data_IF_533420777524
#
_entry.id   IF_533420777524
#
_cell.length_a   1.000
_cell.length_b   1.000
_cell.length_c   1.000
_cell.angle_alpha   90.00
_cell.angle_beta   90.00
_cell.angle_gamma   90.00
#
_symmetry.space_group_name_H-M   'P 1'
#
loop_
_entity.id
_entity.type
_entity.pdbx_description
1 polymer ?
#
# COMPACT_ATOMS: atom_id res chain seq x y z
N UNK A 1 18.55 -46.98 -33.47
CA UNK A 1 18.40 -46.21 -32.03
C UNK A 1 19.22 -44.99 -32.03
N UNK A 2 18.47 -44.21 -31.67
CA UNK A 2 19.46 -42.94 -32.10
C UNK A 2 20.49 -42.79 -30.82
N UNK A 3 21.56 -42.33 -30.77
CA UNK A 3 23.09 -41.94 -30.62
C UNK A 3 22.81 -40.40 -30.46
N UNK A 4 22.51 -39.73 -29.69
CA UNK A 4 22.10 -38.39 -29.53
C UNK A 4 23.37 -38.13 -28.41
N UNK A 5 24.57 -37.66 -28.98
CA UNK A 5 25.96 -36.90 -28.62
C UNK A 5 25.49 -35.58 -28.41
N UNK A 6 24.72 -34.62 -27.14
CA UNK A 6 25.42 -33.51 -26.86
C UNK A 6 26.10 -32.94 -27.16
N UNK A 7 26.97 -32.08 -28.16
CA UNK A 7 28.00 -31.29 -28.06
C UNK A 7 27.28 -30.19 -28.31
N UNK A 8 27.32 -28.84 -27.96
CA UNK A 8 27.26 -27.63 -28.06
C UNK A 8 27.59 -26.56 -27.57
N UNK A 9 28.71 -26.78 -26.89
CA UNK A 9 29.37 -25.24 -26.18
C UNK A 9 30.05 -24.74 -27.43
N UNK A 10 29.57 -23.98 -27.66
CA UNK A 10 29.37 -22.72 -28.41
C UNK A 10 29.50 -21.57 -27.74
N UNK A 11 30.41 -21.18 -27.96
CA UNK A 11 30.89 -19.22 -26.70
C UNK A 11 30.48 -18.35 -27.66
N UNK A 12 30.21 -16.97 -27.63
CA UNK A 12 29.97 -16.21 -28.03
C UNK A 12 28.67 -15.35 -28.13
N UNK A 13 28.33 -14.55 -26.86
CA UNK A 13 29.23 -13.14 -27.12
C UNK A 13 28.72 -12.42 -25.89
N UNK A 14 29.99 -12.20 -25.09
CA UNK A 14 30.00 -10.98 -24.07
C UNK A 14 30.02 -9.56 -24.76
N UNK A 15 29.69 -9.10 -24.80
CA UNK A 15 29.88 -7.53 -25.63
C UNK A 15 28.71 -6.65 -25.77
N UNK A 16 29.20 -5.59 -25.16
CA UNK A 16 28.23 -4.06 -25.04
C UNK A 16 27.94 -4.02 -26.00
N UNK A 17 26.89 -3.07 -26.66
CA UNK A 17 26.35 -1.94 -27.40
C UNK A 17 25.00 -2.32 -27.82
N UNK A 18 24.08 -1.70 -27.96
CA UNK A 18 22.70 -1.95 -28.92
C UNK A 18 21.55 -0.90 -27.76
N UNK A 19 21.21 0.13 -27.92
CA UNK A 19 20.56 1.35 -27.31
C UNK A 19 19.28 1.02 -28.07
N UNK A 20 18.54 -0.02 -28.24
CA UNK A 20 17.03 0.37 -28.48
C UNK A 20 16.60 -1.55 -27.66
N UNK A 21 16.53 -1.96 -26.58
CA UNK A 21 15.44 -3.03 -26.00
C UNK A 21 14.08 -2.92 -26.93
N UNK A 22 13.79 -3.82 -27.69
CA UNK A 22 12.46 -3.98 -28.49
C UNK A 22 11.49 -3.36 -27.92
N UNK A 23 11.05 -2.51 -28.11
CA UNK A 23 9.96 -2.17 -27.40
C UNK A 23 8.99 -2.72 -26.24
N UNK A 24 8.46 -3.82 -27.42
CA UNK A 24 7.60 -4.79 -26.47
C UNK A 24 8.32 -5.48 -25.47
N UNK A 25 9.32 -5.61 -25.08
CA UNK A 25 9.86 -6.76 -24.32
C UNK A 25 10.09 -5.34 -22.95
N UNK A 26 10.06 -4.35 -23.05
CA UNK A 26 10.48 -3.12 -21.58
C UNK A 26 9.02 -2.88 -21.13
N UNK A 27 7.87 -3.82 -21.39
CA UNK A 27 6.68 -3.16 -20.87
C UNK A 27 6.02 -4.69 -20.62
N UNK A 28 6.99 -5.52 -20.31
CA UNK A 28 6.59 -6.86 -19.37
C UNK A 28 7.19 -6.72 -18.62
N UNK A 29 8.34 -6.09 -18.09
CA UNK A 29 9.24 -5.55 -16.91
C UNK A 29 9.14 -4.63 -15.92
N UNK A 30 8.03 -4.03 -15.67
CA UNK A 30 7.72 -3.75 -14.84
C UNK A 30 6.75 -3.78 -14.16
N UNK A 31 6.31 -5.14 -13.59
CA UNK A 31 5.11 -5.36 -13.04
C UNK A 31 4.41 -5.17 -11.35
N UNK A 32 4.51 -3.91 -11.27
CA UNK A 32 3.88 -3.53 -10.27
C UNK A 32 3.75 -2.17 -10.83
N UNK A 33 2.04 -1.25 -11.21
CA UNK A 33 2.16 0.10 -11.85
C UNK A 33 0.53 0.59 -11.38
N UNK A 34 0.89 0.28 -10.11
CA UNK A 34 -0.41 0.78 -9.44
C UNK A 34 -0.84 2.45 -9.55
N UNK A 35 -1.54 2.63 -10.13
CA UNK A 35 -1.53 4.42 -10.35
C UNK A 35 -1.77 4.98 -9.17
N UNK A 36 -1.95 4.56 -7.88
CA UNK A 36 -1.58 5.05 -7.04
C UNK A 36 -1.51 4.17 -5.85
N UNK A 37 -1.30 4.56 -4.41
CA UNK A 37 -0.80 3.59 -3.26
C UNK A 37 -0.69 4.23 -1.90
N UNK A 38 -1.41 3.77 -0.68
CA UNK A 38 -1.33 4.14 0.37
C UNK A 38 -0.43 3.10 1.21
N UNK A 39 0.03 4.02 2.16
CA UNK A 39 0.52 2.65 3.60
C UNK A 39 0.02 3.12 4.43
N UNK A 40 -0.99 2.55 4.93
CA UNK A 40 -1.59 2.51 6.14
C UNK A 40 -0.13 2.16 7.91
N UNK A 41 -0.68 3.67 8.11
CA UNK A 41 0.58 3.65 9.83
C UNK A 41 0.48 2.22 10.57
N UNK A 42 1.36 1.31 10.53
CA UNK A 42 1.06 0.29 11.62
C UNK A 42 0.88 0.40 13.08
N UNK A 43 -0.34 0.79 13.64
CA UNK A 43 -0.80 1.23 15.18
C UNK A 43 0.37 0.60 15.93
N UNK A 44 1.41 1.64 16.73
CA UNK A 44 1.51 0.90 18.00
C UNK A 44 0.97 0.88 19.50
N UNK A 45 -0.52 1.04 18.93
CA UNK A 45 -1.64 0.78 19.99
C UNK A 45 -2.60 -0.59 19.62
N UNK A 46 -1.55 -1.37 19.10
CA UNK A 46 -1.90 -2.68 18.87
C UNK A 46 -1.07 -3.79 20.05
N UNK A 47 -1.43 -3.40 21.10
CA UNK A 47 -0.99 -4.21 22.33
C UNK A 47 0.41 -4.73 22.42
N UNK A 48 0.79 -4.90 23.36
CA UNK A 48 2.26 -5.30 24.23
C UNK A 48 1.76 -6.42 25.54
N UNK A 49 0.47 -6.64 24.78
CA UNK A 49 -0.18 -7.37 25.96
C UNK A 49 -0.96 -8.37 25.37
N UNK A 50 -0.73 -9.00 23.94
CA UNK A 50 -1.50 -10.11 23.04
C UNK A 50 -0.60 -11.35 23.81
N UNK A 51 -0.53 -11.92 24.69
CA UNK A 51 0.46 -13.01 24.81
C UNK A 51 -0.28 -14.42 23.87
N UNK A 52 0.51 -14.47 22.96
CA UNK A 52 0.32 -15.75 22.31
C UNK A 52 0.64 -15.64 20.47
N UNK A 53 1.71 -16.26 19.98
CA UNK A 53 2.17 -16.15 18.61
C UNK A 53 0.96 -16.07 17.45
N UNK A 54 1.07 -15.06 17.42
CA UNK A 54 0.54 -14.09 16.25
C UNK A 54 0.71 -12.78 15.27
N UNK A 55 1.54 -13.23 14.42
CA UNK A 55 2.12 -11.97 13.08
C UNK A 55 0.51 -11.56 12.26
N UNK A 56 -0.52 -11.14 13.39
CA UNK A 56 -1.87 -11.13 12.44
C UNK A 56 -1.90 -9.73 11.71
N UNK A 57 -2.82 -10.27 10.83
CA UNK A 57 -3.10 -9.49 9.31
C UNK A 57 -3.76 -8.28 9.99
N UNK A 58 -3.17 -7.06 9.87
CA UNK A 58 -4.32 -5.86 10.15
C UNK A 58 -5.56 -6.08 8.88
N UNK A 59 -6.84 -5.67 9.34
CA UNK A 59 -7.97 -5.95 8.83
C UNK A 59 -8.47 -4.44 8.34
N UNK A 60 -8.42 -4.09 7.29
CA UNK A 60 -8.49 -2.20 6.75
C UNK A 60 -10.24 -2.52 5.78
N UNK A 61 -11.15 -1.72 6.29
CA UNK A 61 -12.27 -0.75 5.11
C UNK A 61 -11.64 0.39 4.43
N UNK A 62 -12.19 0.39 3.01
CA UNK A 62 -11.67 1.56 2.40
C UNK A 62 -12.87 2.09 1.15
N UNK A 63 -12.90 3.33 1.96
CA UNK A 63 -13.94 4.38 0.72
C UNK A 63 -13.16 5.02 0.21
N UNK A 64 -13.37 5.24 -1.40
CA UNK A 64 -13.13 6.88 -1.55
C UNK A 64 -14.44 7.84 -1.67
N UNK A 65 -14.38 9.12 -1.69
CA UNK A 65 -15.34 10.02 -1.83
C UNK A 65 -15.31 10.25 -3.21
N UNK A 66 -16.87 10.23 -3.38
CA UNK A 66 -16.97 11.02 -4.95
C UNK A 66 -16.76 12.04 -5.07
N UNK A 67 -16.86 13.38 -4.55
CA UNK A 67 -16.63 14.89 -4.54
C UNK A 67 -14.98 14.91 -4.19
N UNK A 68 -14.36 14.48 -3.62
CA UNK A 68 -13.20 14.41 -3.36
C UNK A 68 -12.25 13.66 -3.85
N UNK A 69 -10.48 13.73 -3.81
CA UNK A 69 -9.91 12.93 -4.40
C UNK A 69 -9.31 12.35 -3.26
N UNK A 70 -10.28 11.65 -2.16
CA UNK A 70 -10.09 11.11 -0.60
C UNK A 70 -9.89 9.88 -0.50
N UNK A 71 -9.13 8.70 0.15
CA UNK A 71 -9.39 7.91 0.22
C UNK A 71 -10.17 7.57 2.00
N UNK A 72 -10.89 7.03 2.46
CA UNK A 72 -11.03 6.98 3.60
C UNK A 72 -10.24 5.67 4.27
N UNK A 73 -9.64 5.32 5.45
CA UNK A 73 -9.50 4.29 5.94
C UNK A 73 -9.62 3.84 7.08
N UNK A 74 -10.50 2.68 7.26
CA UNK A 74 -10.96 2.28 8.87
C UNK A 74 -10.01 1.35 8.89
N UNK A 75 -9.04 1.05 10.11
CA UNK A 75 -8.33 -0.02 10.46
C UNK A 75 -9.14 -0.90 11.79
N UNK A 76 -8.94 -2.26 12.06
CA UNK A 76 -9.01 -2.88 12.56
C UNK A 76 -8.61 -2.77 14.57
N UNK A 77 -7.89 -1.76 14.61
CA UNK A 77 -7.01 -1.71 15.73
C UNK A 77 -7.66 -0.45 16.29
N UNK A 78 -8.38 0.40 15.50
CA UNK A 78 -9.49 1.57 15.87
C UNK A 78 -8.71 2.78 15.06
N UNK A 79 -8.07 2.66 14.25
CA UNK A 79 -7.44 4.10 13.21
C UNK A 79 -8.56 4.22 12.44
N UNK A 80 -8.88 5.47 12.23
CA UNK A 80 -9.18 6.45 11.04
C UNK A 80 -8.69 7.27 10.37
N UNK A 81 -8.38 6.79 9.12
CA UNK A 81 -7.48 7.68 8.49
C UNK A 81 -7.91 8.44 6.98
N UNK A 82 -7.65 9.81 6.79
CA UNK A 82 -8.18 9.99 5.45
C UNK A 82 -6.94 10.56 4.78
N UNK A 83 -6.52 10.23 3.35
CA UNK A 83 -6.00 10.41 2.53
C UNK A 83 -6.14 10.56 0.98
N UNK A 84 -4.92 11.81 0.91
CA UNK A 84 -5.43 12.50 -0.27
C UNK A 84 -4.86 12.29 -1.52
N UNK A 85 -5.33 11.86 -2.80
CA UNK A 85 -4.16 11.06 -3.76
C UNK A 85 -4.54 12.36 -4.88
N UNK A 86 -3.50 12.18 -5.34
CA UNK A 86 -3.11 12.69 -6.55
C UNK A 86 -3.78 11.96 -7.99
N UNK A 87 -4.77 12.77 -8.68
CA UNK A 87 -5.66 12.25 -9.61
C UNK A 87 -5.07 12.24 -11.49
N UNK A 88 -4.27 13.32 -11.39
CA UNK A 88 -3.44 13.37 -12.45
C UNK A 88 -1.83 12.59 -12.46
N UNK A 89 -0.91 12.68 -11.46
CA UNK A 89 0.08 12.00 -11.76
C UNK A 89 -0.10 10.51 -10.77
N UNK A 90 -1.00 10.37 -9.88
CA UNK A 90 -1.24 9.13 -9.20
C UNK A 90 -0.10 8.91 -8.19
N UNK A 91 0.62 8.17 -7.81
CA UNK A 91 1.72 7.95 -6.60
C UNK A 91 1.40 7.69 -5.53
N UNK A 92 2.08 8.09 -4.46
CA UNK A 92 1.95 7.89 -2.87
C UNK A 92 0.47 8.60 -2.04
N UNK A 93 -0.25 8.69 -1.92
CA UNK A 93 -1.48 9.16 -1.26
C UNK A 93 -0.68 9.81 0.31
N UNK A 94 -0.96 11.14 0.03
CA UNK A 94 -0.99 11.75 1.51
C UNK A 94 -1.81 12.16 2.75
N UNK A 95 -1.69 11.30 3.98
CA UNK A 95 -2.22 11.40 5.22
C UNK A 95 -2.69 12.99 5.27
N UNK A 96 -3.84 13.45 5.16
CA UNK A 96 -4.16 14.60 5.70
C UNK A 96 -4.96 14.75 6.69
N UNK A 97 -5.64 13.65 7.37
CA UNK A 97 -6.26 13.55 8.77
C UNK A 97 -6.26 11.95 9.53
N UNK A 98 -6.22 12.32 10.52
CA UNK A 98 -6.16 10.73 11.28
C UNK A 98 -6.95 11.31 13.10
N UNK A 99 -7.89 10.05 12.88
CA UNK A 99 -8.53 9.71 14.31
C UNK A 99 -8.60 8.43 14.55
N UNK A 100 -8.86 8.29 16.23
CA UNK A 100 -9.00 6.85 16.62
C UNK A 100 -10.92 7.03 16.94
N UNK A 101 -11.27 5.95 16.24
CA UNK A 101 -12.46 5.96 16.68
C UNK A 101 -12.85 5.56 17.69
N UNK A 102 -11.55 4.70 18.79
CA UNK A 102 -12.31 4.22 19.90
C UNK A 102 -11.71 5.14 20.73
N UNK A 103 -11.36 6.57 21.03
CA UNK A 103 -11.64 7.47 21.51
C UNK A 103 -12.37 8.37 21.17
N UNK A 104 -13.89 7.89 21.71
CA UNK A 104 -15.00 8.75 21.72
C UNK A 104 -15.11 8.77 23.40
N UNK A 105 -15.62 10.20 23.96
CA UNK A 105 -16.75 10.11 24.88
C UNK A 105 -15.55 10.56 26.13
N UNK A 106 -15.34 11.89 25.82
CA UNK A 106 -15.30 12.97 27.80
C UNK A 106 -15.30 13.96 27.84
N UNK A 107 -15.43 14.61 26.38
CA UNK A 107 -16.37 16.04 26.55
C UNK A 107 -17.59 16.65 25.89
N UNK A 108 -18.54 16.07 26.17
CA UNK A 108 -20.15 16.63 25.71
C UNK A 108 -20.57 16.51 27.26
N UNK A 109 -20.60 16.68 28.18
CA UNK A 109 -21.18 17.24 29.44
C UNK A 109 -20.70 17.84 30.60
N UNK A 110 -20.62 19.21 30.40
CA UNK A 110 -20.11 20.42 30.75
C UNK A 110 -20.15 21.76 30.63
N UNK A 111 -21.61 22.57 30.49
CA UNK A 111 -21.86 23.81 30.24
C UNK A 111 -22.76 24.36 29.84
N UNK A 112 -23.76 23.89 29.89
CA UNK A 112 -25.60 24.44 29.44
C UNK A 112 -26.15 24.23 31.26
N UNK A 113 -26.00 24.05 31.88
CA UNK A 113 -26.94 24.23 33.75
C UNK A 113 -26.00 25.24 34.22
N UNK A 114 -25.53 27.01 33.92
CA UNK A 114 -25.56 27.91 34.68
C UNK A 114 -26.11 29.05 33.67
N UNK A 115 -27.06 29.67 34.07
CA UNK A 115 -27.63 30.96 32.91
C UNK A 115 -28.98 31.00 33.36
#
# INVERSE_FOLDING_TARGET
>A
MFRRTSQLMGKNVVGAMGGYLPKGVTEMWEPARDFAFIKIPKSALGGEGGGGNGGGLMRSVVAMSSNFPQVMVVTSDGGFYVFNIDMEEGGEGVLVKQYSVLQTEDKFEQGVLDG
#
